data_IF_284712669405
#
_entry.id   IF_284712669405
#
_cell.length_a   1.000
_cell.length_b   1.000
_cell.length_c   1.000
_cell.angle_alpha   90.00
_cell.angle_beta   90.00
_cell.angle_gamma   90.00
#
_symmetry.space_group_name_H-M   'P 1'
#
loop_
_entity.id
_entity.type
_entity.pdbx_description
1 polymer ?
#
# COMPACT_ATOMS: atom_id res chain seq x y z
N UNK A 1 8.43 0.12 2.72
CA UNK A 1 7.56 -0.96 1.77
C UNK A 1 7.06 0.06 0.60
N UNK A 2 6.82 -0.69 -0.55
CA UNK A 2 6.52 -0.49 -1.41
C UNK A 2 4.98 0.20 -1.30
N UNK A 3 4.99 1.59 -1.88
CA UNK A 3 3.28 2.44 -2.09
C UNK A 3 2.93 2.41 -0.78
N UNK A 4 3.81 2.51 0.14
CA UNK A 4 2.65 2.28 1.59
C UNK A 4 4.25 4.01 2.30
N UNK A 5 3.27 4.79 2.97
CA UNK A 5 4.63 5.76 3.56
C UNK A 5 3.41 5.73 4.74
N UNK A 6 4.43 6.46 5.97
CA UNK A 6 3.80 6.62 6.64
C UNK A 6 3.27 8.37 6.81
N UNK A 7 1.89 8.64 7.71
CA UNK A 7 1.76 9.76 7.35
C UNK A 7 1.48 10.33 8.94
N UNK A 8 2.55 11.42 9.07
CA UNK A 8 2.93 11.73 10.53
C UNK A 8 1.73 12.57 11.08
N UNK A 9 0.62 13.43 10.51
CA UNK A 9 -0.65 13.90 10.26
C UNK A 9 -0.44 13.30 11.36
N UNK A 10 -1.28 11.81 11.46
CA UNK A 10 -2.37 11.39 12.14
C UNK A 10 -1.66 9.82 12.27
N UNK A 11 -0.21 9.49 12.09
CA UNK A 11 0.14 8.33 12.13
C UNK A 11 -0.48 7.18 11.51
N UNK A 12 -1.27 7.25 10.42
CA UNK A 12 -1.26 6.32 9.79
C UNK A 12 -0.46 5.99 8.32
N UNK A 13 -0.80 4.59 7.95
CA UNK A 13 0.09 4.46 6.91
C UNK A 13 -0.56 4.42 5.70
N UNK A 14 -0.48 5.45 5.21
CA UNK A 14 -1.00 5.34 3.42
C UNK A 14 -0.75 4.92 2.23
N UNK A 15 -1.58 4.06 1.69
CA UNK A 15 -1.51 3.70 0.16
C UNK A 15 -1.63 4.37 -0.82
N UNK A 16 -0.54 4.33 -1.28
CA UNK A 16 -1.04 5.09 -3.25
C UNK A 16 -0.09 3.73 -3.77
N UNK A 17 -1.06 3.90 -4.99
CA UNK A 17 -0.73 3.07 -6.18
C UNK A 17 -1.00 3.86 -7.55
N UNK A 18 -0.08 3.45 -8.40
CA UNK A 18 -0.53 4.23 -9.86
C UNK A 18 -0.68 5.54 -9.55
N UNK A 19 -0.12 6.45 -8.80
CA UNK A 19 -0.65 7.69 -8.47
C UNK A 19 -2.01 8.18 -7.76
N UNK A 20 -2.07 7.53 -7.01
CA UNK A 20 -3.48 7.15 -6.57
C UNK A 20 -4.06 6.67 -5.31
N UNK A 21 -4.66 7.62 -4.03
CA UNK A 21 -4.65 7.23 -3.14
C UNK A 21 -5.63 5.94 -2.91
N UNK A 22 -5.40 5.04 -1.94
CA UNK A 22 -6.10 3.61 -1.77
C UNK A 22 -6.81 3.58 -0.29
N UNK A 23 -6.09 4.21 0.36
CA UNK A 23 -6.53 4.31 1.69
C UNK A 23 -5.61 4.73 3.08
N UNK A 24 -5.89 4.74 3.99
CA UNK A 24 -4.89 4.71 5.42
C UNK A 24 -5.43 4.00 6.63
N UNK A 25 -4.34 3.73 7.20
CA UNK A 25 -4.79 2.32 8.10
C UNK A 25 -3.64 2.57 9.28
N UNK A 26 -3.96 2.35 10.55
CA UNK A 26 -3.04 2.11 11.75
C UNK A 26 -1.82 1.03 11.45
N UNK A 27 -2.02 -0.05 10.94
CA UNK A 27 -1.31 -1.08 10.69
C UNK A 27 -0.76 -1.16 9.93
N UNK A 28 1.21 -1.15 9.86
CA UNK A 28 1.29 -1.02 8.49
C UNK A 28 1.37 -2.53 7.27
N UNK A 29 1.44 -3.81 8.66
CA UNK A 29 1.43 -4.85 7.90
C UNK A 29 -0.38 -4.97 6.97
N UNK A 30 -1.33 -4.21 7.61
CA UNK A 30 -2.23 -3.92 6.75
C UNK A 30 -2.61 -3.45 5.44
N UNK A 31 -1.87 -2.62 5.65
CA UNK A 31 -1.15 -1.19 4.63
C UNK A 31 -0.47 -2.26 3.14
N UNK A 32 0.39 -2.62 3.95
CA UNK A 32 1.21 -3.69 2.90
C UNK A 32 0.43 -4.81 2.16
N UNK A 33 -0.83 -5.13 3.18
CA UNK A 33 -1.72 -5.89 1.95
C UNK A 33 -2.74 -5.76 0.86
N UNK A 34 -3.07 -4.54 1.58
CA UNK A 34 -4.10 -3.70 0.62
C UNK A 34 -2.76 -2.88 -0.62
N UNK A 35 -1.84 -2.67 0.04
CA UNK A 35 -1.32 -2.81 -1.29
C UNK A 35 -0.69 -3.43 -2.71
N UNK A 36 -0.34 -4.56 -1.72
CA UNK A 36 -0.50 -5.69 -2.84
C UNK A 36 -1.57 -6.49 -3.39
N UNK A 37 -2.83 -6.11 -2.66
CA UNK A 37 -3.98 -6.34 -3.60
C UNK A 37 -4.25 -5.85 -4.50
N UNK A 38 -3.77 -4.57 -4.91
CA UNK A 38 -4.23 -3.31 -6.18
C UNK A 38 -3.20 -3.63 -6.89
N UNK A 39 -1.85 -4.34 -6.35
CA UNK A 39 -0.60 -4.07 -7.30
C UNK A 39 -1.20 -5.67 -8.18
N UNK A 40 -1.93 -6.53 -7.39
CA UNK A 40 -2.25 -7.85 -8.52
C UNK A 40 -2.88 -7.39 -9.30
N UNK A 41 -3.94 -6.34 -9.27
CA UNK A 41 -5.11 -5.81 -10.12
C UNK A 41 -4.24 -5.78 -11.23
N UNK A 42 -3.28 -4.34 -10.76
CA UNK A 42 -2.79 -3.60 -11.76
C UNK A 42 -2.23 -3.94 -12.83
N UNK A 43 -1.03 -4.82 -12.15
CA UNK A 43 0.05 -5.11 -12.96
C UNK A 43 -0.10 -6.38 -13.04
N UNK A 44 -0.80 -7.35 -12.31
CA UNK A 44 -0.86 -8.82 -12.71
C UNK A 44 0.36 -9.77 -12.15
N UNK A 45 1.22 -10.54 -13.43
CA UNK A 45 2.22 -11.17 -13.49
C UNK A 45 3.19 -10.43 -13.40
N UNK A 46 3.28 -9.23 -13.13
CA UNK A 46 4.24 -7.86 -12.91
C UNK A 46 4.36 -7.15 -11.63
N UNK A 47 3.57 -7.56 -10.74
CA UNK A 47 3.83 -7.01 -9.07
C UNK A 47 4.69 -7.14 -8.61
N UNK A 48 5.71 -6.36 -7.61
CA UNK A 48 6.15 -6.35 -6.78
C UNK A 48 5.53 -6.06 -5.76
N UNK A 49 5.09 -7.12 -5.11
CA UNK A 49 4.64 -7.29 -3.65
C UNK A 49 5.39 -7.23 -2.53
N UNK A 50 5.01 -6.75 -1.47
CA UNK A 50 5.85 -6.61 -0.15
C UNK A 50 5.39 -8.07 0.44
N UNK A 51 6.70 -8.27 1.32
CA UNK A 51 6.89 -9.33 2.06
C UNK A 51 5.94 -8.88 3.60
N UNK A 52 5.00 -9.93 3.80
CA UNK A 52 4.43 -9.40 5.28
C UNK A 52 4.77 -10.85 6.35
#
# INVERSE_FOLDING_TARGET
LKGVYLRRKDNKWVVYINRQFKGAFFDRNEAARIYNYYAKEIYKDYAYLNKI
#
